data_IF_398011974514
#
_entry.id   IF_398011974514
#
_cell.length_a   1.000
_cell.length_b   1.000
_cell.length_c   1.000
_cell.angle_alpha   90.00
_cell.angle_beta   90.00
_cell.angle_gamma   90.00
#
_symmetry.space_group_name_H-M   'P 1'
#
loop_
_entity.id
_entity.type
_entity.pdbx_description
1 polymer ?
#
# COMPACT_ATOMS: atom_id res chain seq x y z
N UNK A 1 -13.84 -7.10 -1.33
CA UNK A 1 -13.04 -6.67 -0.14
C UNK A 1 -13.45 -6.68 1.07
N UNK A 2 -12.73 -7.17 2.21
CA UNK A 2 -13.39 -7.49 3.46
C UNK A 2 -11.97 -6.80 4.33
N UNK A 3 -11.68 -5.66 4.20
CA UNK A 3 -10.52 -5.06 5.44
C UNK A 3 -10.66 -3.59 4.38
N UNK A 4 -10.15 -2.62 5.67
CA UNK A 4 -9.97 -1.13 5.36
C UNK A 4 -8.88 -0.57 6.08
N UNK A 5 -8.08 -1.30 7.03
CA UNK A 5 -7.28 -0.65 6.98
C UNK A 5 -5.44 -1.63 6.64
N UNK A 6 -4.98 -1.13 5.79
CA UNK A 6 -3.74 -1.62 5.03
C UNK A 6 -2.25 -1.14 5.35
N UNK A 7 -1.27 -1.59 5.36
CA UNK A 7 -0.06 -0.89 5.38
C UNK A 7 0.74 -1.45 3.82
N UNK A 8 1.14 -0.36 3.65
CA UNK A 8 2.29 -0.53 2.44
C UNK A 8 3.63 -0.98 2.50
N UNK A 9 3.62 -2.41 3.05
CA UNK A 9 4.84 -2.84 3.43
C UNK A 9 6.55 -2.08 2.65
N UNK A 10 7.10 -1.61 3.74
CA UNK A 10 8.87 -1.63 3.00
C UNK A 10 9.02 -3.27 3.32
N UNK A 11 10.20 -3.21 2.23
CA UNK A 11 10.71 -4.62 1.99
C UNK A 11 12.32 -4.18 2.61
N UNK A 12 12.73 -4.97 3.85
CA UNK A 12 14.00 -4.77 4.45
C UNK A 12 15.16 -5.69 4.06
N UNK A 13 16.39 -4.83 4.16
CA UNK A 13 17.07 -5.35 3.11
C UNK A 13 18.71 -5.83 4.16
N UNK A 14 19.37 -6.72 4.34
CA UNK A 14 20.72 -6.55 4.74
C UNK A 14 21.54 -6.12 3.99
N UNK A 15 23.04 -5.63 4.64
CA UNK A 15 24.01 -4.93 4.40
C UNK A 15 24.37 -5.44 3.05
N UNK A 16 24.35 -6.78 2.66
CA UNK A 16 24.27 -7.08 1.57
C UNK A 16 23.15 -6.83 0.42
N UNK A 17 22.62 -6.40 0.71
CA UNK A 17 21.36 -5.77 -0.08
C UNK A 17 19.93 -6.88 -0.48
N UNK A 18 20.48 -8.65 0.13
CA UNK A 18 19.65 -9.32 0.15
C UNK A 18 18.08 -8.87 0.65
N UNK A 19 17.27 -9.65 0.68
CA UNK A 19 16.15 -9.46 1.45
C UNK A 19 16.43 -10.02 2.74
N UNK A 20 16.16 -9.47 3.82
CA UNK A 20 15.83 -9.49 5.19
C UNK A 20 14.40 -10.33 5.46
N UNK A 21 14.80 -11.42 5.15
CA UNK A 21 13.04 -12.46 5.26
C UNK A 21 12.76 -12.26 7.29
N UNK A 22 13.89 -12.44 7.75
CA UNK A 22 13.37 -12.37 9.10
C UNK A 22 13.14 -11.18 9.99
N UNK A 23 13.68 -10.05 9.38
CA UNK A 23 12.86 -9.09 9.62
C UNK A 23 11.56 -8.75 8.94
N UNK A 24 11.37 -9.12 7.69
CA UNK A 24 9.65 -8.79 7.31
C UNK A 24 9.30 -9.83 7.41
N UNK A 25 9.20 -10.90 8.55
CA UNK A 25 7.95 -11.61 8.82
C UNK A 25 7.78 -10.79 10.02
N UNK A 26 9.08 -10.45 11.12
CA UNK A 26 9.02 -9.82 12.13
C UNK A 26 7.52 -8.59 12.16
N UNK A 27 8.42 -7.44 10.92
CA UNK A 27 7.42 -6.65 10.52
C UNK A 27 5.97 -7.29 10.42
N UNK A 28 5.68 -8.03 9.58
CA UNK A 28 4.07 -8.50 8.95
C UNK A 28 3.52 -8.73 10.53
N UNK A 29 4.42 -9.95 11.27
CA UNK A 29 3.84 -9.84 12.64
C UNK A 29 3.32 -8.66 13.39
N UNK A 30 3.86 -7.75 13.60
CA UNK A 30 3.47 -6.10 14.34
C UNK A 30 2.09 -5.48 13.45
N UNK A 31 2.51 -5.78 12.31
CA UNK A 31 1.02 -5.28 11.63
C UNK A 31 -0.60 -5.73 12.14
N UNK A 32 -0.16 -7.45 11.84
CA UNK A 32 -1.14 -8.10 12.88
C UNK A 32 -1.42 -7.49 14.24
N UNK A 33 -0.24 -7.94 15.36
CA UNK A 33 -0.62 -7.62 16.95
C UNK A 33 -1.05 -6.11 16.70
N UNK A 34 -0.73 -5.57 16.00
CA UNK A 34 -1.17 -3.84 15.92
C UNK A 34 -2.20 -3.51 15.25
N UNK A 35 -3.14 -4.65 14.94
CA UNK A 35 -4.86 -4.61 14.07
C UNK A 35 -4.80 -3.92 12.65
N UNK A 36 -3.67 -4.03 11.96
CA UNK A 36 -4.26 -4.21 10.78
C UNK A 36 -4.97 -5.34 10.47
N UNK A 37 -6.05 -4.74 9.23
CA UNK A 37 -6.59 -5.52 8.55
C UNK A 37 -6.21 -6.31 6.94
N UNK A 38 -4.83 -5.73 6.87
CA UNK A 38 -4.14 -5.96 5.61
C UNK A 38 -3.14 -5.75 5.24
N UNK A 39 -1.80 -6.54 4.90
CA UNK A 39 -1.00 -5.83 4.15
C UNK A 39 -0.68 -6.38 3.05
N UNK A 40 0.39 -5.27 2.67
CA UNK A 40 0.45 -5.20 1.26
C UNK A 40 1.51 -5.17 0.65
N UNK A 41 2.37 -6.34 0.90
CA UNK A 41 3.80 -6.69 0.35
C UNK A 41 4.22 -6.42 -1.31
N UNK A 42 5.47 -5.93 -1.63
CA UNK A 42 6.12 -5.16 -3.25
C UNK A 42 5.14 -4.64 -3.56
N UNK A 43 4.12 -3.37 -3.18
CA UNK A 43 3.96 -2.28 -3.74
C UNK A 43 5.26 -1.56 -4.03
N UNK A 44 5.15 -0.04 -4.55
CA UNK A 44 6.00 1.05 -4.64
C UNK A 44 6.61 0.99 -3.15
N UNK A 45 6.09 1.18 -1.93
CA UNK A 45 7.04 1.59 -0.92
C UNK A 45 8.22 -0.15 -0.55
N UNK A 46 7.35 -1.30 -0.86
CA UNK A 46 8.17 -2.54 -0.70
C UNK A 46 9.55 -2.72 -1.90
N UNK A 47 9.74 -1.48 -2.62
CA UNK A 47 11.01 -1.16 -3.71
C UNK A 47 10.77 -2.30 -4.68
N UNK A 48 9.35 -2.34 -5.40
CA UNK A 48 9.36 -3.34 -5.82
C UNK A 48 9.74 -3.86 -7.55
N UNK A 49 10.29 -2.36 -8.11
CA UNK A 49 11.39 -2.32 -8.88
C UNK A 49 12.09 -2.56 -8.94
N UNK A 50 13.03 -2.55 -8.21
CA UNK A 50 14.54 -2.90 -7.57
C UNK A 50 14.68 -4.88 -6.98
N UNK A 51 13.23 -5.50 -7.32
CA UNK A 51 13.47 -6.95 -6.45
C UNK A 51 13.37 -7.76 -8.14
N UNK A 52 14.30 -8.42 -7.77
CA UNK A 52 14.21 -9.68 -9.03
C UNK A 52 12.78 -10.13 -8.72
N UNK A 53 12.12 -11.24 -9.64
CA UNK A 53 10.70 -11.54 -10.13
C UNK A 53 10.92 -12.65 -8.83
N UNK A 54 12.03 -13.75 -8.69
CA UNK A 54 12.39 -14.60 -7.49
C UNK A 54 11.73 -13.75 -6.18
N UNK A 55 12.78 -12.81 -5.78
CA UNK A 55 12.34 -12.05 -4.99
C UNK A 55 11.25 -11.33 -4.47
N UNK A 56 10.62 -10.50 -5.38
CA UNK A 56 9.38 -10.42 -5.10
C UNK A 56 8.07 -11.74 -5.28
N UNK A 57 8.31 -12.94 -5.86
CA UNK A 57 7.55 -13.86 -5.07
C UNK A 57 7.59 -14.10 -3.92
N UNK A 58 9.24 -14.16 -3.60
CA UNK A 58 9.40 -14.33 -1.74
C UNK A 58 8.82 -13.85 -0.81
N UNK A 59 8.28 -12.44 -1.27
CA UNK A 59 7.75 -11.49 -0.37
C UNK A 59 6.78 -11.82 -0.42
N UNK A 60 5.83 -11.75 -1.30
CA UNK A 60 4.95 -12.51 -1.18
C UNK A 60 4.49 -13.67 -0.48
N UNK A 61 5.67 -14.69 -0.80
CA UNK A 61 4.92 -15.94 0.23
C UNK A 61 5.10 -16.07 1.52
N UNK A 62 6.12 -14.97 2.13
CA UNK A 62 6.70 -14.55 3.44
C UNK A 62 5.09 -13.58 3.89
N UNK A 63 4.63 -13.33 3.10
CA UNK A 63 3.47 -12.40 3.84
C UNK A 63 2.93 -13.37 4.05
N UNK A 64 2.06 -14.13 3.09
CA UNK A 64 1.20 -15.39 2.94
C UNK A 64 1.11 -16.38 4.22
N UNK A 65 2.49 -16.58 4.38
CA UNK A 65 2.77 -17.71 4.98
C UNK A 65 2.65 -17.03 6.43
N UNK A 66 2.85 -16.22 6.88
CA UNK A 66 3.07 -15.62 7.81
C UNK A 66 1.82 -14.92 8.48
N UNK A 67 0.94 -14.13 7.49
CA UNK A 67 -0.38 -14.03 8.34
C UNK A 67 -1.40 -15.31 8.41
N UNK A 68 -0.93 -16.24 7.83
CA UNK A 68 -1.59 -17.82 8.38
C UNK A 68 -1.33 -18.21 9.08
N UNK A 69 -0.31 -18.61 9.69
CA UNK A 69 1.26 -18.89 10.57
C UNK A 69 0.39 -18.04 12.23
N UNK A 70 0.12 -16.83 11.80
CA UNK A 70 0.15 -15.93 13.13
C UNK A 70 -1.49 -15.57 13.62
N UNK A 71 -1.52 -16.71 14.51
CA UNK A 71 -2.80 -16.29 15.32
C UNK A 71 -3.61 -14.72 16.04
N UNK A 72 -4.25 -14.43 15.45
CA UNK A 72 -4.72 -12.79 16.05
C UNK A 72 -5.78 -13.54 17.55
N UNK A 73 -5.87 -12.21 18.11
CA UNK A 73 -6.28 -12.32 19.54
C UNK A 73 -7.91 -12.55 19.16
N UNK A 74 -8.29 -11.79 17.79
CA UNK A 74 -9.65 -12.69 17.42
C UNK A 74 -10.06 -13.70 16.86
N UNK A 75 -8.85 -14.18 16.34
CA UNK A 75 -9.05 -15.36 15.47
C UNK A 75 -9.04 -15.06 13.65
N UNK A 76 -9.26 -14.12 13.99
CA UNK A 76 -9.08 -13.57 12.15
C UNK A 76 -7.64 -13.62 11.29
N UNK A 77 -7.62 -14.25 10.65
CA UNK A 77 -6.42 -13.85 9.83
C UNK A 77 -6.54 -12.47 9.12
N UNK A 78 -5.29 -11.69 9.09
CA UNK A 78 -4.79 -10.56 8.62
C UNK A 78 -5.11 -11.13 7.15
N UNK A 79 -5.45 -10.28 6.26
CA UNK A 79 -5.25 -10.08 4.71
C UNK A 79 -3.58 -10.05 3.85
N UNK A 80 -3.97 -10.41 2.87
CA UNK A 80 -2.71 -10.06 1.57
C UNK A 80 -3.10 -10.00 0.47
N UNK A 81 -2.67 -8.62 0.37
CA UNK A 81 -3.42 -8.01 -1.35
C UNK A 81 -1.64 -7.57 -1.68
N UNK A 82 -1.62 -8.76 -2.72
CA UNK A 82 -0.42 -8.17 -3.34
C UNK A 82 0.21 -7.81 -4.52
N UNK A 83 0.79 -7.08 -4.29
CA UNK A 83 1.66 -6.44 -5.39
C UNK A 83 1.73 -7.00 -6.71
N UNK A 84 1.31 -6.92 -7.94
CA UNK A 84 1.76 -7.37 -9.27
C UNK A 84 1.43 -6.44 -10.18
N UNK A 85 1.43 -5.38 -9.90
CA UNK A 85 2.12 -4.60 -11.05
C UNK A 85 2.92 -4.01 -11.54
N UNK A 86 3.00 -4.40 -12.97
CA UNK A 86 4.40 -4.07 -14.09
C UNK A 86 3.78 -3.14 -14.99
N UNK A 87 4.72 -2.76 -15.46
CA UNK A 87 4.60 -1.86 -16.98
C UNK A 87 4.36 -3.32 -18.46
N UNK A 88 4.61 -4.51 -17.80
CA UNK A 88 4.56 -5.25 -19.45
C UNK A 88 3.18 -6.13 -18.51
N UNK A 89 2.72 -6.35 -19.14
CA UNK A 89 1.26 -6.93 -18.86
C UNK A 89 1.79 -8.58 -18.84
N UNK A 90 2.65 -9.32 -19.78
CA UNK A 90 2.81 -10.64 -19.44
C UNK A 90 3.28 -10.81 -17.99
N UNK A 91 4.29 -9.94 -17.52
CA UNK A 91 5.01 -10.08 -16.16
C UNK A 91 3.75 -9.58 -14.66
N UNK A 92 2.71 -8.83 -15.08
CA UNK A 92 1.95 -8.80 -14.13
C UNK A 92 1.17 -10.16 -14.11
N UNK A 93 0.67 -10.44 -15.25
CA UNK A 93 -0.06 -11.75 -15.60
C UNK A 93 0.69 -12.89 -14.87
N UNK A 94 2.48 -13.14 -14.84
CA UNK A 94 3.30 -14.24 -14.42
C UNK A 94 2.73 -14.05 -12.61
N UNK A 95 3.17 -12.44 -11.98
CA UNK A 95 2.80 -12.31 -10.56
C UNK A 95 1.49 -12.93 -10.70
N UNK A 96 0.42 -12.13 -10.81
CA UNK A 96 -0.96 -12.68 -10.37
C UNK A 96 -1.28 -13.69 -10.37
N UNK A 97 -0.96 -14.73 -11.17
CA UNK A 97 -1.17 -16.27 -11.41
C UNK A 97 -0.47 -17.11 -10.56
N UNK A 98 0.43 -16.80 -9.86
CA UNK A 98 1.27 -16.72 -8.92
C UNK A 98 0.56 -16.34 -7.35
N UNK A 99 0.47 -15.19 -7.35
CA UNK A 99 -0.10 -14.83 -5.87
C UNK A 99 -1.60 -15.53 -5.49
N UNK A 100 -2.14 -15.84 -6.86
CA UNK A 100 -3.76 -16.56 -6.24
C UNK A 100 -3.03 -18.06 -6.09
N UNK A 101 -2.15 -18.49 -7.02
CA UNK A 101 -1.67 -20.14 -6.71
C UNK A 101 -1.33 -20.12 -5.03
N UNK A 102 -0.75 -19.19 -4.66
CA UNK A 102 -0.35 -19.69 -2.89
C UNK A 102 -1.08 -19.03 -1.61
N UNK A 103 -2.10 -18.62 -2.21
CA UNK A 103 -3.47 -17.88 -1.49
C UNK A 103 -3.51 -16.51 -1.27
N UNK A 104 -3.14 -15.40 -2.13
CA UNK A 104 -3.37 -13.96 -1.55
C UNK A 104 -4.63 -13.91 -1.57
N UNK A 105 -5.18 -13.26 -0.53
CA UNK A 105 -6.49 -12.57 -1.00
C UNK A 105 -7.47 -11.76 -1.76
N UNK A 106 -6.14 -10.59 -2.54
CA UNK A 106 -6.49 -10.19 -3.51
C UNK A 106 -5.38 -9.63 -4.06
N UNK A 107 -5.21 -9.72 -5.56
CA UNK A 107 -3.71 -8.14 -5.82
C UNK A 107 -4.44 -6.76 -5.99
N UNK A 108 -2.75 -6.07 -5.80
CA UNK A 108 -2.51 -4.44 -6.31
C UNK A 108 -2.21 -4.33 -7.72
N UNK A 109 -2.32 -3.99 -8.58
CA UNK A 109 -1.98 -3.75 -10.15
C UNK A 109 -2.05 -1.93 -9.62
N UNK A 110 -0.56 -1.77 -10.16
CA UNK A 110 -0.07 -0.20 -10.52
C UNK A 110 -0.07 0.06 -11.70
N UNK A 111 -0.96 1.15 -12.41
CA UNK A 111 -0.51 1.12 -13.53
C UNK A 111 0.14 1.27 -14.45
N UNK A 112 0.72 0.95 -15.99
CA UNK A 112 1.69 0.91 -16.68
C UNK A 112 2.13 1.82 -16.22
N UNK A 113 3.52 1.74 -15.85
CA UNK A 113 4.68 3.12 -15.86
C UNK A 113 5.54 3.65 -16.85
N UNK A 114 6.10 4.66 -17.56
CA UNK A 114 7.30 4.71 -18.46
C UNK A 114 6.46 4.80 -19.87
N UNK A 115 6.14 4.03 -20.76
CA UNK A 115 5.40 3.48 -21.65
C UNK A 115 4.21 3.98 -21.73
N UNK A 116 3.64 4.97 -20.47
CA UNK A 116 2.45 5.64 -20.63
C UNK A 116 1.01 5.16 -22.02
N UNK A 117 0.61 4.05 -21.30
CA UNK A 117 -0.52 3.52 -22.45
C UNK A 117 -1.90 4.37 -22.17
N UNK A 118 -2.29 4.30 -23.42
CA UNK A 118 -3.94 5.29 -23.72
C UNK A 118 -4.72 4.84 -23.10
N UNK A 119 -6.43 5.34 -22.96
CA UNK A 119 -6.91 4.58 -22.01
C UNK A 119 -7.42 2.91 -21.84
N UNK A 120 -8.27 2.94 -23.62
CA UNK A 120 -7.90 2.11 -24.30
C UNK A 120 -6.74 0.59 -23.84
N UNK A 121 -5.80 1.10 -23.58
CA UNK A 121 -4.45 0.32 -23.27
C UNK A 121 -4.30 -0.37 -22.15
N UNK A 122 -5.04 1.03 -20.73
CA UNK A 122 -5.68 0.51 -19.78
C UNK A 122 -6.45 -0.38 -19.47
N UNK A 123 -7.26 -0.32 -19.93
CA UNK A 123 -8.54 -1.14 -19.84
C UNK A 123 -7.94 -2.72 -20.72
N UNK A 124 -7.12 -2.86 -21.69
CA UNK A 124 -7.22 -3.98 -21.71
C UNK A 124 -6.46 -4.68 -21.21
N UNK A 125 -5.20 -3.65 -20.74
CA UNK A 125 -3.84 -4.53 -19.53
C UNK A 125 -4.98 -4.97 -18.04
N UNK A 126 -5.40 -4.16 -17.48
CA UNK A 126 -6.09 -4.66 -16.60
C UNK A 126 -7.20 -6.13 -16.90
N UNK A 127 -8.20 -5.89 -18.16
CA UNK A 127 -8.68 -6.68 -17.91
C UNK A 127 -8.22 -8.23 -18.21
N UNK A 128 -6.90 -8.08 -18.79
CA UNK A 128 -6.18 -9.24 -19.69
C UNK A 128 -5.51 -9.66 -18.00
N UNK A 129 -5.39 -8.99 -17.14
CA UNK A 129 -4.53 -9.24 -16.10
C UNK A 129 -6.23 -9.96 -14.90
N UNK A 130 -7.08 -9.15 -14.70
CA UNK A 130 -8.09 -9.70 -14.10
C UNK A 130 -8.76 -10.86 -14.24
N UNK A 131 -8.57 -11.05 -15.64
CA UNK A 131 -9.12 -12.68 -16.27
C UNK A 131 -8.60 -13.54 -16.17
N UNK A 132 -7.33 -13.36 -15.89
CA UNK A 132 -6.39 -14.28 -15.60
C UNK A 132 -6.40 -15.08 -13.84
N UNK A 133 -6.73 -14.94 -13.57
CA UNK A 133 -7.62 -14.81 -12.17
C UNK A 133 -8.58 -14.53 -11.55
N UNK A 134 -9.32 -15.68 -10.42
CA UNK A 134 -10.33 -15.65 -9.87
C UNK A 134 -10.55 -14.52 -8.81
N UNK A 135 -9.29 -14.30 -8.11
CA UNK A 135 -9.82 -13.46 -6.71
C UNK A 135 -9.22 -11.64 -6.73
N UNK A 136 -9.93 -11.08 -6.23
CA UNK A 136 -10.09 -9.77 -6.40
C UNK A 136 -9.28 -9.01 -6.54
N UNK A 137 -9.38 -7.89 -7.68
CA UNK A 137 -8.31 -7.21 -8.14
C UNK A 137 -8.82 -5.54 -7.94
N UNK A 138 -7.45 -5.28 -7.61
CA UNK A 138 -7.47 -3.61 -6.57
C UNK A 138 -6.41 -2.92 -8.07
N UNK A 139 -7.22 -1.91 -8.47
CA UNK A 139 -6.51 -0.93 -9.98
C UNK A 139 -5.48 0.07 -8.52
N UNK A 140 -4.48 0.21 -8.69
CA UNK A 140 -3.89 1.55 -8.11
C UNK A 140 -3.27 2.45 -9.42
N UNK A 141 -3.88 3.73 -9.05
CA UNK A 141 -3.59 5.22 -9.73
C UNK A 141 -2.98 5.72 -8.71
N UNK A 142 -1.67 6.17 -9.53
CA UNK A 142 -0.73 6.90 -9.05
C UNK A 142 0.47 7.77 -10.45
N UNK A 143 -0.46 8.89 -10.51
CA UNK A 143 -0.15 9.45 -11.97
C UNK A 143 1.37 10.08 -11.64
N UNK A 144 1.21 10.62 -10.42
CA UNK A 144 3.14 11.37 -10.23
C UNK A 144 3.80 10.54 -10.08
N UNK A 145 3.65 9.24 -10.48
CA UNK A 145 4.77 8.03 -10.65
C UNK A 145 4.74 7.56 -12.13
N UNK A 146 3.48 7.34 -12.34
CA UNK A 146 3.44 6.30 -13.81
C UNK A 146 3.25 7.37 -15.14
N UNK A 147 3.46 8.71 -14.77
CA UNK A 147 3.26 9.35 -15.94
C UNK A 147 1.67 9.34 -16.98
N UNK A 148 0.88 8.88 -16.20
CA UNK A 148 -1.05 8.38 -16.77
C UNK A 148 -1.61 7.99 -15.43
N UNK A 149 -2.72 8.56 -15.96
CA UNK A 149 -4.07 7.87 -14.97
C UNK A 149 -4.87 7.43 -15.77
N UNK A 150 -5.72 6.56 -14.87
CA UNK A 150 -6.83 5.75 -14.93
C UNK A 150 -8.24 6.94 -15.06
N UNK A 151 -8.43 7.59 -16.26
CA UNK A 151 -9.21 8.29 -16.30
C UNK A 151 -10.73 7.56 -15.53
N UNK A 152 -11.44 8.57 -14.58
CA UNK A 152 -12.89 8.35 -14.31
C UNK A 152 -14.04 6.97 -15.00
N UNK A 153 -14.08 7.24 -16.42
CA UNK A 153 -15.13 6.39 -17.39
C UNK A 153 -13.76 5.10 -17.50
N UNK A 154 -12.71 5.24 -17.79
CA UNK A 154 -11.65 3.68 -17.46
C UNK A 154 -11.97 2.92 -16.43
N UNK A 155 -11.63 3.90 -15.37
CA UNK A 155 -11.84 3.07 -13.94
C UNK A 155 -13.48 2.26 -13.81
N UNK A 156 -14.78 2.96 -14.16
CA UNK A 156 -16.25 2.72 -13.86
C UNK A 156 -16.15 1.87 -15.07
N UNK A 157 -15.77 1.43 -16.43
CA UNK A 157 -15.80 1.05 -17.39
C UNK A 157 -15.63 -0.68 -16.66
N UNK A 158 -14.22 -0.47 -16.40
CA UNK A 158 -13.44 -1.61 -15.52
C UNK A 158 -14.21 -2.41 -14.71
N UNK A 159 -14.73 -1.39 -13.86
CA UNK A 159 -15.26 -2.44 -12.78
C UNK A 159 -16.96 -2.95 -12.77
N UNK A 160 -17.56 -2.43 -14.02
CA UNK A 160 -18.66 -2.81 -14.80
C UNK A 160 -18.65 -4.05 -15.49
N UNK A 161 -17.73 -3.90 -15.71
CA UNK A 161 -17.56 -5.19 -17.18
C UNK A 161 -16.43 -6.31 -16.88
N UNK A 162 -15.56 -6.19 -15.77
CA UNK A 162 -14.91 -7.23 -15.14
C UNK A 162 -15.46 -7.05 -13.98
N UNK A 163 -15.82 -8.17 -13.62
CA UNK A 163 -16.17 -8.91 -12.34
C UNK A 163 -15.47 -8.81 -11.44
N UNK A 164 -14.43 -9.79 -11.27
CA UNK A 164 -13.08 -9.24 -10.45
C UNK A 164 -12.18 -7.95 -9.66
N UNK A 165 -12.95 -6.79 -10.67
CA UNK A 165 -12.37 -5.57 -10.81
C UNK A 165 -13.04 -5.04 -9.79
N UNK A 166 -13.21 -4.77 -8.28
CA UNK A 166 -13.62 -4.33 -7.11
C UNK A 166 -13.31 -3.33 -6.44
N UNK A 167 -12.09 -2.82 -6.29
CA UNK A 167 -11.88 -1.27 -5.91
C UNK A 167 -10.55 -0.58 -6.60
N UNK A 168 -10.00 0.47 -6.25
CA UNK A 168 -9.32 1.34 -6.43
C UNK A 168 -8.33 1.60 -5.50
N UNK A 169 -6.84 1.54 -5.79
CA UNK A 169 -6.06 2.50 -4.95
C UNK A 169 -6.03 3.88 -5.48
N UNK A 170 -6.25 4.70 -5.00
CA UNK A 170 -6.52 5.88 -5.03
C UNK A 170 -5.21 7.10 -4.80
N UNK A 171 -4.25 7.78 -5.37
CA UNK A 171 -2.98 8.23 -4.65
C UNK A 171 -2.84 9.30 -6.18
N UNK A 172 -3.96 10.04 -6.84
CA UNK A 172 -3.17 11.18 -7.43
C UNK A 172 -3.64 12.76 -6.48
N UNK A 173 -4.67 12.38 -5.06
CA UNK A 173 -4.14 13.41 -4.68
C UNK A 173 -5.86 14.06 -5.08
N UNK A 174 -6.96 13.89 -5.53
CA UNK A 174 -7.59 14.53 -6.02
C UNK A 174 -8.94 13.99 -5.48
N UNK A 175 -9.65 14.81 -4.29
CA UNK A 175 -10.70 14.45 -3.80
C UNK A 175 -12.22 14.59 -4.97
N UNK A 176 -11.80 15.51 -5.60
CA UNK A 176 -12.85 15.49 -6.72
C UNK A 176 -13.26 14.28 -7.41
N UNK A 177 -11.78 13.65 -7.70
CA UNK A 177 -11.76 12.20 -8.74
C UNK A 177 -12.59 11.01 -7.62
N UNK A 178 -12.36 11.54 -6.28
CA UNK A 178 -12.78 10.11 -5.38
C UNK A 178 -14.22 10.02 -5.29
N UNK A 179 -14.99 11.93 -5.09
CA UNK A 179 -16.08 11.72 -5.41
C UNK A 179 -16.93 11.58 -6.51
N UNK A 180 -16.48 11.45 -7.32
CA UNK A 180 -16.79 11.30 -8.93
C UNK A 180 -16.79 9.80 -9.15
N UNK A 181 -15.50 8.92 -8.52
CA UNK A 181 -16.12 8.25 -8.31
C UNK A 181 -17.05 7.10 -7.64
N UNK A 182 -17.34 7.48 -6.39
CA UNK A 182 -18.03 7.15 -5.82
C UNK A 182 -19.92 7.69 -5.58
N UNK A 183 -19.70 8.82 -6.15
CA UNK A 183 -21.56 9.38 -6.84
C UNK A 183 -22.00 8.20 -8.13
N UNK A 184 -20.37 7.79 -9.07
CA UNK A 184 -21.44 6.89 -10.15
C UNK A 184 -21.40 5.59 -10.09
N UNK A 185 -20.72 5.07 -8.52
CA UNK A 185 -20.59 3.46 -8.44
C UNK A 185 -20.79 3.58 -6.77
N UNK A 186 -21.47 3.22 -5.97
CA UNK A 186 -21.19 3.05 -4.89
C UNK A 186 -20.47 1.97 -3.93
N UNK A 187 -20.96 0.55 -5.12
CA UNK A 187 -19.91 -0.31 -4.75
C UNK A 187 -18.57 -0.58 -5.14
N UNK A 188 -18.02 0.52 -6.00
CA UNK A 188 -16.91 0.82 -6.10
C UNK A 188 -16.07 1.20 -5.13
N UNK A 189 -15.06 -0.26 -4.63
CA UNK A 189 -14.59 0.64 -3.20
C UNK A 189 -13.34 1.27 -3.68
N UNK A 190 -13.20 2.84 -2.99
CA UNK A 190 -12.19 3.59 -3.24
C UNK A 190 -11.29 3.25 -1.84
N UNK A 191 -10.15 3.15 -1.83
CA UNK A 191 -9.08 2.97 -0.77
C UNK A 191 -7.83 4.28 -1.03
N UNK A 192 -7.66 5.26 0.16
CA UNK A 192 -6.96 5.82 0.26
C UNK A 192 -5.20 5.69 -0.03
N UNK A 193 -4.77 5.93 -1.14
CA UNK A 193 -2.97 5.70 -1.14
C UNK A 193 -2.47 7.05 -0.66
N UNK A 194 -3.46 8.30 -0.15
CA UNK A 194 -2.45 9.45 0.19
C UNK A 194 -2.65 9.48 1.76
N UNK A 195 -1.41 9.17 2.30
CA UNK A 195 -1.49 9.42 3.88
C UNK A 195 -2.00 10.49 4.84
N UNK A 196 -1.84 11.80 3.76
CA UNK A 196 -2.30 13.05 4.77
C UNK A 196 -3.80 13.24 3.91
N UNK A 197 -3.72 12.71 3.15
CA UNK A 197 -5.60 12.74 3.04
C UNK A 197 -6.36 11.48 3.22
N UNK A 198 -5.93 10.62 3.85
CA UNK A 198 -6.76 9.36 4.47
C UNK A 198 -7.76 9.80 4.76
N UNK A 199 -8.12 10.85 6.10
CA UNK A 199 -9.79 11.60 6.48
C UNK A 199 -10.55 11.60 5.62
N UNK A 200 -10.06 12.39 4.86
CA UNK A 200 -10.80 13.30 3.82
C UNK A 200 -11.40 12.21 2.56
N UNK A 201 -10.47 11.42 2.10
CA UNK A 201 -10.51 10.41 1.00
C UNK A 201 -11.74 9.39 1.62
N UNK A 202 -12.09 9.27 2.90
CA UNK A 202 -12.48 8.40 3.65
C UNK A 202 -14.40 8.94 3.36
N UNK A 203 -14.15 10.08 4.14
CA UNK A 203 -15.71 11.07 4.09
C UNK A 203 -16.00 11.49 2.52
N UNK A 204 -15.46 11.48 1.30
CA UNK A 204 -16.08 11.63 0.15
C UNK A 204 -16.31 10.52 -0.30
N UNK A 205 -16.28 9.52 0.22
CA UNK A 205 -16.86 7.88 -0.03
C UNK A 205 -16.10 6.69 -0.55
N UNK A 206 -14.29 6.93 0.47
CA UNK A 206 -13.20 6.11 0.36
C UNK A 206 -14.04 4.84 1.50
N UNK A 207 -13.37 3.66 1.13
CA UNK A 207 -14.09 2.94 2.16
C UNK A 207 -12.78 1.97 3.52
N UNK A 208 -11.14 2.49 3.17
CA UNK A 208 -10.34 2.20 3.74
C UNK A 208 -9.19 2.75 3.02
N UNK A 209 -7.96 2.62 3.70
CA UNK A 209 -6.71 3.06 3.41
C UNK A 209 -5.07 1.82 2.86
N UNK A 210 -4.28 2.56 1.88
CA UNK A 210 -3.19 1.87 1.95
C UNK A 210 -1.93 3.05 2.55
N UNK A 211 -1.76 2.28 3.94
CA UNK A 211 -1.05 3.25 4.48
C UNK A 211 0.77 3.52 4.08
N UNK A 212 1.85 4.44 4.24
CA UNK A 212 3.22 3.93 4.25
C UNK A 212 3.28 4.37 5.86
N UNK A 213 2.58 5.59 6.39
CA UNK A 213 2.53 5.76 8.11
C UNK A 213 2.37 4.34 8.77
N UNK A 214 1.28 3.52 8.21
CA UNK A 214 1.15 2.37 8.83
C UNK A 214 2.01 1.34 9.26
N UNK A 215 3.43 1.42 8.53
CA UNK A 215 4.79 0.77 8.84
C UNK A 215 5.10 1.07 10.31
N UNK A 216 5.06 2.30 10.65
CA UNK A 216 5.78 3.39 11.90
C UNK A 216 4.39 2.93 13.05
N UNK A 217 3.01 3.53 12.75
CA UNK A 217 1.93 3.79 13.76
C UNK A 217 0.79 2.81 13.06
N UNK A 218 1.06 1.49 13.02
CA UNK A 218 -0.12 0.21 12.69
C UNK A 218 -1.35 0.42 13.67
N UNK A 219 -1.29 1.02 14.76
CA UNK A 219 -2.19 1.16 15.65
C UNK A 219 -3.30 2.32 15.36
N UNK A 220 -2.10 3.53 15.49
CA UNK A 220 -3.06 4.50 15.26
C UNK A 220 -4.02 4.91 13.43
N UNK A 221 -2.92 4.22 12.61
CA UNK A 221 -4.12 4.00 11.23
C UNK A 221 -5.01 3.17 11.46
N UNK A 222 -5.04 2.19 12.02
CA UNK A 222 -6.21 1.24 12.13
C UNK A 222 -6.95 1.85 13.14
N UNK A 223 -7.11 2.23 14.63
CA UNK A 223 -7.96 3.20 15.10
C UNK A 223 -8.60 4.45 13.98
N UNK A 224 -7.59 5.14 13.43
CA UNK A 224 -8.47 6.11 12.49
C UNK A 224 -9.31 5.65 11.49
N UNK A 225 -8.98 5.06 11.10
CA UNK A 225 -10.16 3.97 10.05
C UNK A 225 -11.15 3.22 11.00
N UNK A 226 -10.68 2.51 11.45
CA UNK A 226 -12.07 2.33 12.82
C UNK A 226 -12.84 3.29 13.05
N UNK A 227 -12.62 4.33 13.35
CA UNK A 227 -13.25 5.50 13.81
C UNK A 227 -14.46 6.08 12.38
N UNK A 228 -13.52 6.09 11.35
CA UNK A 228 -14.25 6.45 10.09
C UNK A 228 -15.37 5.56 9.81
N UNK A 229 -15.00 4.21 9.90
CA UNK A 229 -15.94 3.41 9.36
C UNK A 229 -17.14 3.03 10.34
N UNK A 230 -17.28 3.23 11.89
CA UNK A 230 -18.15 3.88 12.72
C UNK A 230 -18.92 5.11 12.72
N UNK A 231 -18.79 6.15 11.38
CA UNK A 231 -18.75 7.26 11.32
C UNK A 231 -18.50 8.04 12.59
N UNK A 232 -17.82 8.09 13.37
CA UNK A 232 -17.03 9.21 14.53
C UNK A 232 -16.20 9.90 13.43
N UNK A 233 -16.43 10.88 13.52
CA UNK A 233 -15.93 11.42 12.40
C UNK A 233 -14.64 12.76 12.80
N UNK A 234 -15.27 13.04 14.30
CA UNK A 234 -13.89 14.09 14.73
C UNK A 234 -13.14 13.45 15.57
N UNK A 235 -12.96 11.96 15.87
CA UNK A 235 -12.45 11.13 16.49
C UNK A 235 -11.47 10.62 15.34
N UNK A 236 -11.98 10.37 14.37
CA UNK A 236 -10.96 10.13 13.20
C UNK A 236 -10.26 11.34 12.80
N UNK A 237 -10.47 12.56 13.10
CA UNK A 237 -9.83 13.98 12.24
C UNK A 237 -8.99 13.97 13.49
N UNK A 238 -9.07 13.83 14.75
CA UNK A 238 -8.23 14.57 15.75
C UNK A 238 -6.75 13.02 15.55
N UNK A 239 -7.11 12.19 15.05
CA UNK A 239 -6.08 11.06 14.81
C UNK A 239 -5.29 11.50 13.44
N UNK A 240 -6.11 12.03 12.60
CA UNK A 240 -5.16 12.38 11.08
C UNK A 240 -4.66 13.68 11.41
N UNK A 241 -5.13 14.23 12.19
CA UNK A 241 -4.48 15.35 12.99
C UNK A 241 -3.06 15.41 13.58
N UNK A 242 -3.23 14.49 14.66
CA UNK A 242 -2.29 13.79 15.27
C UNK A 242 -0.83 13.25 14.48
N UNK A 243 -1.18 12.83 13.49
CA UNK A 243 -0.20 11.98 12.14
C UNK A 243 0.51 12.95 11.16
N UNK A 244 -0.27 13.67 11.32
CA UNK A 244 -0.07 15.08 10.29
C UNK A 244 1.55 15.46 9.82
N UNK A 245 2.58 15.66 11.26
CA UNK A 245 3.73 15.77 11.20
C UNK A 245 4.34 14.36 10.23
N UNK A 246 4.25 13.76 10.86
CA UNK A 246 4.68 12.49 10.59
C UNK A 246 4.32 11.99 9.26
N UNK A 247 3.18 12.26 8.86
CA UNK A 247 2.98 11.92 6.92
C UNK A 247 3.69 12.60 6.33
N UNK A 248 3.94 14.45 6.21
CA UNK A 248 4.59 14.73 5.81
C UNK A 248 5.96 14.88 5.79
N UNK A 249 6.82 13.99 7.14
CA UNK A 249 8.36 14.39 7.14
C UNK A 249 8.74 12.85 6.68
N UNK A 250 7.72 11.73 6.11
CA UNK A 250 7.86 10.15 5.62
C UNK A 250 7.65 10.55 4.19
N UNK A 251 7.05 11.89 3.79
CA UNK A 251 6.98 12.51 1.86
C UNK A 251 7.84 13.75 1.46
N UNK A 252 8.98 13.89 2.31
CA UNK A 252 9.53 15.18 2.23
C UNK A 252 11.45 14.86 0.83
N UNK A 253 11.14 13.69 0.88
CA UNK A 253 11.89 12.72 -0.68
C UNK A 253 10.72 11.75 -1.12
N UNK A 254 11.62 10.97 -1.56
CA UNK A 254 10.87 9.69 -2.45
C UNK A 254 10.92 8.73 -1.75
N UNK A 255 9.77 8.52 -1.09
CA UNK A 255 9.21 7.07 -0.24
C UNK A 255 9.27 5.81 -0.99
N UNK A 256 10.03 5.10 -0.56
CA UNK A 256 10.21 4.63 0.46
C UNK A 256 11.26 5.04 1.29
N UNK A 257 11.89 6.00 0.89
CA UNK A 257 13.31 6.57 1.54
C UNK A 257 13.26 7.34 2.98
N UNK A 258 12.64 8.17 3.39
CA UNK A 258 11.94 8.44 4.46
C UNK A 258 11.71 7.54 5.37
N UNK A 259 10.66 6.89 4.79
CA UNK A 259 10.02 5.64 6.24
C UNK A 259 10.81 4.24 6.47
N UNK A 260 11.70 4.57 5.46
CA UNK A 260 13.08 3.24 5.50
C UNK A 260 13.95 3.66 6.64
N UNK A 261 14.07 4.95 6.72
CA UNK A 261 15.16 5.65 7.62
C UNK A 261 14.29 5.99 8.69
N UNK A 262 13.09 5.99 9.24
CA UNK A 262 12.09 6.53 10.25
C UNK A 262 12.13 4.82 10.95
N UNK A 263 12.13 3.85 10.37
CA UNK A 263 11.63 2.54 10.68
C UNK A 263 13.04 2.38 11.36
N UNK A 264 14.52 2.76 10.54
CA UNK A 264 15.96 2.48 11.54
C UNK A 264 15.89 2.94 12.58
N UNK A 265 15.92 4.22 12.77
CA UNK A 265 15.79 5.11 13.70
C UNK A 265 14.57 4.33 14.85
N UNK A 266 13.87 3.98 14.82
CA UNK A 266 12.61 3.22 15.33
C UNK A 266 13.34 1.84 15.89
N UNK A 267 14.64 1.52 15.88
CA UNK A 267 15.03 0.14 15.90
C UNK A 267 14.05 -1.28 15.41
N UNK A 268 12.96 -0.63 14.39
CA UNK A 268 12.04 -1.94 13.80
C UNK A 268 13.00 -2.57 12.91
N UNK A 269 14.05 -1.97 12.23
CA UNK A 269 15.18 -2.85 11.06
C UNK A 269 16.45 -2.27 11.57
N UNK A 270 17.25 -3.18 11.60
CA UNK A 270 18.67 -2.99 11.68
C UNK A 270 19.49 -2.27 10.58
N UNK A 271 19.08 -2.17 9.60
CA UNK A 271 19.76 -1.66 8.65
C UNK A 271 18.79 -0.80 7.74
N UNK A 272 18.95 0.67 7.16
CA UNK A 272 18.09 1.39 6.48
C UNK A 272 18.82 1.00 4.97
N UNK A 273 18.87 -0.13 4.12
CA UNK A 273 19.50 -0.49 3.21
C UNK A 273 18.72 -0.18 1.91
N UNK A 274 19.03 1.05 1.04
CA UNK A 274 18.53 0.94 -0.54
C UNK A 274 19.41 0.40 -1.24
N UNK A 275 18.24 -0.13 -2.64
CA UNK A 275 18.51 -0.40 -3.74
C UNK A 275 18.88 0.70 -4.26
N UNK A 276 20.03 0.70 -5.40
CA UNK A 276 19.93 1.74 -7.05
C UNK A 276 18.52 1.42 -7.88
N UNK A 277 18.49 2.37 -8.18
CA UNK A 277 18.62 4.03 -7.81
C UNK A 277 18.28 5.08 -7.04
N UNK A 278 17.54 3.94 -6.02
CA UNK A 278 17.67 4.84 -4.40
C UNK A 278 18.12 5.20 -3.48
N UNK A 279 19.03 5.99 -2.86
CA UNK A 279 19.81 6.12 -1.59
C UNK A 279 19.48 6.43 -0.26
N UNK A 280 20.63 6.32 0.25
CA UNK A 280 20.07 7.48 1.97
C UNK A 280 19.31 8.72 1.73
N UNK A 281 18.56 9.01 2.50
CA UNK A 281 17.93 10.37 2.46
C UNK A 281 19.13 11.28 2.90
N UNK A 282 18.65 12.57 2.60
CA UNK A 282 19.71 13.71 3.24
C UNK A 282 19.93 13.90 4.89
N UNK A 283 21.18 14.47 5.18
CA UNK A 283 20.79 14.66 6.45
C UNK A 283 20.10 15.81 6.95
N UNK A 284 19.27 16.35 6.39
CA UNK A 284 18.45 17.27 6.75
C UNK A 284 17.01 16.31 6.84
N UNK A 285 17.06 15.29 6.15
CA UNK A 285 15.74 14.71 6.40
C UNK A 285 15.97 13.79 7.10
N UNK A 286 17.03 13.13 7.58
CA UNK A 286 17.44 12.24 9.04
C UNK A 286 17.45 13.07 10.21
N UNK A 287 17.56 14.52 10.31
CA UNK A 287 17.29 15.40 11.36
C UNK A 287 16.14 16.05 11.38
N UNK A 288 15.60 16.04 10.45
CA UNK A 288 13.89 16.26 10.60
C UNK A 288 13.06 14.77 10.82
N UNK A 289 13.38 13.66 10.55
CA UNK A 289 12.47 12.23 10.92
C UNK A 289 13.19 12.29 12.63
N UNK A 290 14.39 12.14 13.26
CA UNK A 290 14.71 12.07 14.52
C UNK A 290 13.80 12.87 15.63
N UNK A 291 14.15 14.22 15.00
CA UNK A 291 13.25 15.17 15.96
C UNK A 291 11.35 14.98 15.74
N UNK A 292 10.91 14.40 14.45
CA UNK A 292 9.28 14.21 14.40
C UNK A 292 9.28 12.40 14.87
N UNK A 293 10.17 11.50 15.05
CA UNK A 293 10.35 10.18 15.95
C UNK A 293 10.06 10.84 17.50
N UNK A 294 10.71 11.71 17.68
CA UNK A 294 10.89 12.19 19.34
C UNK A 294 8.93 12.81 19.56
N UNK A 295 8.91 13.49 18.74
CA UNK A 295 7.44 14.18 19.34
C UNK A 295 6.56 13.12 19.15
N UNK A 296 6.40 11.91 18.49
CA UNK A 296 5.71 10.83 18.70
C UNK A 296 6.30 9.88 19.87
N UNK A 297 7.26 9.78 20.43
CA UNK A 297 7.34 9.14 21.80
C UNK A 297 8.43 7.41 20.86
N UNK A 298 8.20 7.77 19.70
CA UNK A 298 9.19 6.90 19.05
C UNK A 298 10.26 6.19 19.42
N UNK A 299 11.10 7.30 19.18
CA UNK A 299 12.40 7.72 20.47
C UNK A 299 12.59 8.04 21.24
N UNK A 300 13.60 7.83 22.26
CA UNK A 300 13.83 8.77 23.42
C UNK A 300 14.75 9.81 22.70
#
# INVERSE_FOLDING_TARGET
MQFHSSSALITPFKKDLSVDEAAYETLIKRQIFQGMDACVPVGTTGESATLTHKEHMRCIEIAIETCKNTKTPSNSRMKVLAGVGSNATSESLSLAKFAQKIGADAILCVSPYYNRPTQQGLFEHYKTIAQSVEIPVMLYDVPSRTGVSIEVPTALKLFREVPNIKAIKEASGSLKRVTELHYHEKDFKIFSGEDSLNHSIMFSGGCGVISVTGNLMPNLISQMVNCAIKQKYQQALEIQNKLFDLHQALFVETNPIPIKMAMHLAGLIENPSYRLPLVAPSKETIKLLEKTLQQYEVIA
#
